data_IF_310866095066
#
_entry.id   IF_310866095066
#
_cell.length_a   1.000
_cell.length_b   1.000
_cell.length_c   1.000
_cell.angle_alpha   90.00
_cell.angle_beta   90.00
_cell.angle_gamma   90.00
#
_symmetry.space_group_name_H-M   'P 1'
#
loop_
_entity.id
_entity.type
_entity.pdbx_description
1 polymer ?
#
# COMPACT_ATOMS: atom_id res chain seq x y z
N UNK A 1 -16.41 17.89 -2.56
CA UNK A 1 -15.41 16.88 -2.09
C UNK A 1 -16.06 15.18 -2.76
N UNK A 2 -15.44 14.15 -3.28
CA UNK A 2 -15.98 12.97 -3.34
C UNK A 2 -16.80 12.52 -1.90
N UNK A 3 -18.04 12.47 -1.85
CA UNK A 3 -18.65 11.98 -0.77
C UNK A 3 -18.39 10.68 0.20
N UNK A 4 -16.90 9.90 -0.20
CA UNK A 4 -16.22 8.71 0.30
C UNK A 4 -15.44 8.48 1.48
N UNK A 5 -14.87 10.19 1.76
CA UNK A 5 -13.83 10.72 2.63
C UNK A 5 -14.32 11.08 3.93
N UNK A 6 -14.23 10.24 5.54
CA UNK A 6 -15.11 10.23 6.61
C UNK A 6 -14.69 11.76 7.21
N UNK A 7 -15.31 12.29 7.94
CA UNK A 7 -15.49 13.54 8.12
C UNK A 7 -13.95 13.86 9.18
N UNK A 8 -13.53 12.98 9.49
CA UNK A 8 -11.96 13.11 10.37
C UNK A 8 -11.21 12.27 9.72
N UNK A 9 -9.74 12.19 10.19
CA UNK A 9 -8.50 11.60 9.34
C UNK A 9 -8.17 10.60 9.93
N UNK A 10 -8.75 9.44 9.52
CA UNK A 10 -8.81 7.71 10.00
C UNK A 10 -7.47 7.62 9.50
N UNK A 11 -6.29 7.87 8.70
CA UNK A 11 -4.99 7.59 8.68
C UNK A 11 -4.19 7.69 10.11
N UNK A 12 -4.45 8.66 10.77
CA UNK A 12 -3.98 8.67 12.19
C UNK A 12 -3.87 7.63 13.32
N UNK A 13 -5.28 6.40 12.81
CA UNK A 13 -5.68 5.64 13.20
C UNK A 13 -4.59 4.53 14.08
N UNK A 14 -4.50 3.74 14.92
CA UNK A 14 -3.26 3.26 15.28
C UNK A 14 -3.59 1.71 14.84
N UNK A 15 -4.61 1.31 14.63
CA UNK A 15 -4.87 0.19 13.14
C UNK A 15 -4.49 0.60 11.82
N UNK A 16 -4.35 1.74 11.60
CA UNK A 16 -4.17 2.23 10.17
C UNK A 16 -2.26 2.38 9.61
N UNK A 17 -1.55 1.08 9.46
CA UNK A 17 -0.08 0.90 9.33
C UNK A 17 0.23 2.16 8.38
N UNK A 18 1.85 2.40 8.41
CA UNK A 18 1.94 3.33 7.16
C UNK A 18 1.95 2.67 5.72
N UNK A 19 1.76 3.07 4.50
CA UNK A 19 1.63 2.34 2.97
C UNK A 19 2.49 3.24 2.37
N UNK A 20 3.01 2.96 1.81
CA UNK A 20 4.21 3.89 0.79
C UNK A 20 4.08 3.10 -0.63
N UNK A 21 4.40 3.23 -1.85
CA UNK A 21 4.65 2.67 -2.88
C UNK A 21 6.00 2.81 -3.42
N UNK A 22 6.42 1.37 -3.54
CA UNK A 22 7.74 0.83 -3.84
C UNK A 22 8.29 1.90 -5.12
N UNK A 23 9.23 2.79 -4.97
CA UNK A 23 10.18 3.08 -6.41
C UNK A 23 10.22 1.63 -7.17
N UNK A 24 10.70 1.75 -8.90
CA UNK A 24 11.10 0.96 -9.57
C UNK A 24 12.97 0.09 -8.80
N UNK A 25 12.94 0.60 -8.51
CA UNK A 25 14.53 0.22 -7.75
C UNK A 25 14.48 -0.66 -6.20
N UNK A 26 13.57 -0.21 -5.71
CA UNK A 26 13.13 -1.25 -4.31
C UNK A 26 12.15 -2.39 -4.64
N UNK A 27 11.44 -2.38 -5.66
CA UNK A 27 10.24 -3.24 -6.51
C UNK A 27 11.40 -4.02 -6.77
N UNK A 28 12.04 -4.09 -7.41
CA UNK A 28 13.35 -4.88 -8.21
C UNK A 28 13.93 -5.87 -7.10
N UNK A 29 14.86 -4.30 -6.33
CA UNK A 29 15.49 -5.86 -5.20
C UNK A 29 14.74 -6.58 -4.07
N UNK A 30 13.05 -6.04 -4.01
CA UNK A 30 12.17 -7.08 -3.31
C UNK A 30 11.85 -8.31 -3.53
N UNK A 31 11.43 -8.10 -5.14
CA UNK A 31 11.41 -9.48 -5.90
C UNK A 31 12.28 -10.35 -6.02
N UNK A 32 13.45 -9.77 -5.88
CA UNK A 32 14.97 -10.72 -6.48
C UNK A 32 14.96 -11.10 -4.85
N UNK A 33 14.85 -10.47 -3.40
CA UNK A 33 15.29 -11.00 -1.94
C UNK A 33 14.49 -12.15 -2.13
N UNK A 34 13.13 -12.11 -2.42
CA UNK A 34 12.18 -13.27 -1.83
C UNK A 34 11.86 -14.01 -3.36
N UNK A 35 12.31 -14.07 -4.09
CA UNK A 35 12.22 -14.71 -5.34
C UNK A 35 10.99 -15.55 -6.00
N UNK A 36 10.62 -13.60 -6.08
CA UNK A 36 8.86 -14.29 -6.04
C UNK A 36 8.35 -13.09 -7.25
N UNK A 37 7.34 -13.71 -8.03
CA UNK A 37 7.16 -13.04 -9.12
C UNK A 37 6.10 -12.11 -8.71
N UNK A 38 6.04 -10.68 -9.24
CA UNK A 38 5.13 -9.91 -8.61
C UNK A 38 3.43 -10.28 -8.69
N UNK A 39 3.04 -11.23 -9.08
CA UNK A 39 1.40 -12.05 -9.14
C UNK A 39 1.41 -12.37 -8.07
N UNK A 40 2.44 -13.55 -7.80
CA UNK A 40 2.59 -13.94 -6.74
C UNK A 40 2.18 -13.00 -5.12
N UNK A 41 2.83 -11.95 -5.14
CA UNK A 41 2.47 -11.10 -4.08
C UNK A 41 0.84 -11.09 -3.58
N UNK A 42 0.73 -10.65 -1.96
CA UNK A 42 -0.66 -10.45 -1.81
C UNK A 42 -1.27 -8.97 -2.55
N UNK A 43 -2.35 -9.60 -2.70
CA UNK A 43 -2.78 -8.50 -3.19
C UNK A 43 -3.69 -7.22 -2.68
N UNK A 44 -4.04 -6.42 -2.63
CA UNK A 44 -4.91 -5.28 -2.26
C UNK A 44 -5.95 -4.40 -3.54
N UNK A 45 -6.91 -4.15 -2.85
CA UNK A 45 -8.02 -3.79 -4.19
C UNK A 45 -7.53 -2.29 -4.32
N UNK A 46 -8.04 -1.98 -5.60
CA UNK A 46 -8.43 -0.20 -6.14
C UNK A 46 -8.94 0.61 -5.13
N UNK A 47 -10.10 -0.04 -4.63
CA UNK A 47 -11.72 0.60 -4.39
C UNK A 47 -10.82 0.83 -2.80
N UNK A 48 -9.72 0.80 -1.72
CA UNK A 48 -9.29 0.50 -0.74
C UNK A 48 -8.88 2.20 -0.55
N UNK A 49 -9.28 2.93 0.14
CA UNK A 49 -8.96 3.83 0.89
C UNK A 49 -7.61 4.64 0.70
N UNK A 50 -6.86 3.81 1.18
CA UNK A 50 -5.23 3.99 1.61
C UNK A 50 -4.82 4.14 0.22
N UNK A 51 -5.17 3.23 -0.75
CA UNK A 51 -4.45 2.70 -2.01
C UNK A 51 -4.65 4.07 -3.08
N UNK A 52 -5.87 4.39 -2.98
CA UNK A 52 -6.64 5.77 -3.43
C UNK A 52 -5.62 6.86 -2.85
N UNK A 53 -5.65 7.67 -1.61
CA UNK A 53 -4.63 8.38 -0.92
C UNK A 53 -3.17 8.34 -1.63
N UNK A 54 -3.07 7.02 -1.58
CA UNK A 54 -1.32 6.96 -1.81
C UNK A 54 -0.90 7.33 -3.38
N UNK A 55 -2.18 7.27 -3.92
CA UNK A 55 -1.90 7.08 -5.54
C UNK A 55 -1.82 6.42 -6.38
N UNK A 56 -1.69 4.91 -5.24
CA UNK A 56 -1.03 3.47 -6.34
C UNK A 56 -2.30 3.19 -6.91
N UNK A 57 -1.28 2.69 -8.50
CA UNK A 57 -2.37 1.64 -9.45
C UNK A 57 -2.09 0.13 -10.18
N UNK A 58 -3.06 -0.34 -10.40
CA UNK A 58 -2.85 -1.96 -10.22
C UNK A 58 -1.43 -1.99 -11.13
N UNK A 59 -0.94 -2.76 -10.23
CA UNK A 59 0.77 -3.25 -10.91
C UNK A 59 2.15 -2.76 -9.71
N UNK A 60 1.52 -1.72 -9.45
CA UNK A 60 2.29 -0.88 -8.13
C UNK A 60 2.70 -2.17 -7.13
N UNK A 61 3.73 -2.24 -6.20
CA UNK A 61 3.85 -2.72 -4.98
C UNK A 61 3.88 -1.71 -4.03
N UNK A 62 3.08 -1.96 -3.09
CA UNK A 62 2.77 -0.97 -1.82
C UNK A 62 3.81 -1.72 -0.19
N UNK A 63 5.03 -0.67 -0.02
CA UNK A 63 5.19 -1.19 1.62
C UNK A 63 3.95 -1.17 2.67
N UNK A 64 3.97 -2.16 3.31
CA UNK A 64 3.00 -1.60 4.34
C UNK A 64 3.92 -2.19 6.28
N UNK A 65 4.23 -0.66 6.84
CA UNK A 65 5.10 -0.49 7.95
C UNK A 65 4.09 -0.74 8.98
N UNK A 66 4.45 -1.68 9.74
CA UNK A 66 3.13 -1.88 10.88
C UNK A 66 4.20 -2.15 11.97
N UNK A 67 3.81 -0.68 12.98
CA UNK A 67 4.27 -0.83 14.43
C UNK A 67 3.83 -2.25 15.18
N UNK A 68 4.67 -3.23 15.57
CA UNK A 68 4.45 -4.41 16.40
C UNK A 68 3.37 -4.19 17.34
N UNK A 69 2.83 -4.69 17.58
CA UNK A 69 2.07 -5.17 18.61
C UNK A 69 2.16 -5.50 20.12
#
# INVERSE_FOLDING_TARGET
MPQDFPSFNIFKHYLVPKHEVLSPGERKEVLEKYRVEPYKLPHIKTSDLNVRVIGAKPGDIIKITRRNL
#
